data_IF_206830048097
#
_entry.id   IF_206830048097
#
_cell.length_a   1.000
_cell.length_b   1.000
_cell.length_c   1.000
_cell.angle_alpha   90.00
_cell.angle_beta   90.00
_cell.angle_gamma   90.00
#
_symmetry.space_group_name_H-M   'P 1'
#
loop_
_entity.id
_entity.type
_entity.pdbx_description
1 polymer ?
#
# COMPACT_ATOMS: atom_id res chain seq x y z
N UNK A 1 0.08 -3.48 11.02
CA UNK A 1 0.16 -5.16 11.47
C UNK A 1 0.16 -5.51 13.27
N UNK A 2 1.75 -5.38 13.24
CA UNK A 2 2.43 -5.36 14.65
C UNK A 2 1.51 -4.29 15.73
N UNK A 3 1.12 -3.64 15.63
CA UNK A 3 -0.01 -2.21 16.84
C UNK A 3 -1.17 -3.28 16.83
N UNK A 4 -1.53 -4.23 15.51
CA UNK A 4 -2.72 -5.01 16.16
C UNK A 4 -2.97 -6.08 16.80
N UNK A 5 -1.51 -6.89 16.55
CA UNK A 5 -1.33 -7.98 17.94
C UNK A 5 -0.92 -7.35 19.38
N UNK A 6 -0.10 -6.18 19.20
CA UNK A 6 0.52 -5.63 20.41
C UNK A 6 -1.50 -5.27 21.28
N UNK A 7 -2.09 -4.33 20.74
CA UNK A 7 -3.74 -4.20 21.38
C UNK A 7 -3.88 -5.47 21.51
N UNK A 8 -3.78 -6.47 20.85
CA UNK A 8 -4.91 -7.24 21.47
C UNK A 8 -4.31 -8.07 22.76
N UNK A 9 -3.17 -8.28 22.37
CA UNK A 9 -2.35 -8.71 23.57
C UNK A 9 -2.47 -8.16 25.02
N UNK A 10 -2.45 -6.40 25.06
CA UNK A 10 -2.47 -5.82 25.91
C UNK A 10 -3.85 -5.69 26.55
N UNK A 11 -5.00 -5.91 25.38
CA UNK A 11 -6.31 -5.98 25.69
C UNK A 11 -6.65 -7.31 27.27
N UNK A 12 -6.06 -8.61 26.18
CA UNK A 12 -5.87 -9.76 26.96
C UNK A 12 -5.66 -9.44 28.15
N UNK A 13 -4.06 -9.06 28.61
CA UNK A 13 -3.76 -8.24 29.91
C UNK A 13 -4.71 -8.03 30.51
N UNK A 14 -4.94 -6.70 30.15
CA UNK A 14 -5.70 -5.98 31.11
C UNK A 14 -7.18 -6.77 31.35
N UNK A 15 -7.79 -7.14 30.72
CA UNK A 15 -8.75 -8.31 31.09
C UNK A 15 -8.11 -9.53 32.14
N UNK A 16 -7.57 -10.06 32.04
CA UNK A 16 -6.46 -10.70 32.96
C UNK A 16 -6.54 -10.11 34.44
N UNK A 17 -5.58 -9.15 34.59
CA UNK A 17 -5.43 -8.26 35.78
C UNK A 17 -6.72 -7.86 36.08
N UNK A 18 -7.56 -7.54 36.00
CA UNK A 18 -9.25 -7.55 35.82
C UNK A 18 -9.54 -8.69 36.60
N UNK A 19 -9.38 -9.37 36.07
CA UNK A 19 -10.24 -10.86 36.88
C UNK A 19 -9.41 -11.86 38.23
N UNK A 20 -7.96 -11.75 38.31
CA UNK A 20 -6.63 -12.13 39.18
C UNK A 20 -6.09 -11.11 39.29
N UNK A 21 -6.24 -10.54 40.22
CA UNK A 21 -5.30 -9.39 40.69
C UNK A 21 -3.93 -9.63 41.30
N UNK A 22 -3.90 -10.64 42.06
CA UNK A 22 -3.05 -11.32 43.22
C UNK A 22 -1.64 -12.06 42.31
N UNK A 23 -1.60 -12.43 41.13
CA UNK A 23 -0.72 -12.97 40.23
C UNK A 23 0.60 -12.46 39.87
N UNK A 24 1.29 -12.51 41.14
CA UNK A 24 2.45 -11.75 41.47
C UNK A 24 3.65 -11.78 40.27
N UNK A 25 3.65 -13.62 39.74
CA UNK A 25 4.53 -14.22 38.55
C UNK A 25 4.23 -13.55 37.16
N UNK A 26 3.36 -12.90 37.29
CA UNK A 26 2.57 -12.04 35.67
C UNK A 26 3.02 -11.40 35.31
N UNK A 27 3.78 -10.63 36.52
CA UNK A 27 4.12 -8.78 36.69
C UNK A 27 5.23 -8.70 35.73
N UNK A 28 6.40 -9.68 36.01
CA UNK A 28 7.69 -9.77 36.28
C UNK A 28 8.04 -9.80 34.82
N UNK A 29 7.10 -10.92 33.85
CA UNK A 29 7.34 -10.80 32.23
C UNK A 29 6.53 -10.00 31.95
N UNK A 30 5.26 -9.44 32.13
CA UNK A 30 4.76 -8.66 31.01
C UNK A 30 5.74 -6.97 31.23
N UNK A 31 6.12 -6.78 32.44
CA UNK A 31 6.82 -5.10 32.49
C UNK A 31 8.20 -5.52 31.51
N UNK A 32 8.77 -6.45 31.38
CA UNK A 32 10.45 -6.56 30.84
C UNK A 32 9.51 -6.90 29.14
N UNK A 33 8.51 -7.34 28.95
CA UNK A 33 7.92 -6.83 27.18
C UNK A 33 7.60 -5.43 27.36
N UNK A 34 7.09 -5.11 28.09
CA UNK A 34 6.59 -3.53 28.08
C UNK A 34 7.70 -2.65 27.77
N UNK A 35 8.95 -3.15 28.56
CA UNK A 35 10.40 -1.95 28.41
C UNK A 35 11.30 -2.59 27.08
N UNK A 36 11.20 -3.77 26.56
CA UNK A 36 11.34 -4.16 25.49
C UNK A 36 10.25 -3.45 23.76
N UNK A 37 8.82 -3.35 24.65
CA UNK A 37 8.46 -2.54 23.42
C UNK A 37 8.81 -0.81 23.51
N UNK A 38 9.10 -0.76 24.94
CA UNK A 38 9.22 0.94 24.75
C UNK A 38 10.65 0.98 24.40
N UNK A 39 11.76 0.14 24.16
CA UNK A 39 12.97 0.61 23.73
C UNK A 39 12.90 0.58 21.95
N UNK A 40 12.23 -0.50 21.56
CA UNK A 40 12.02 -0.94 20.19
C UNK A 40 11.23 0.86 19.69
N UNK A 41 10.12 1.40 20.68
CA UNK A 41 9.55 2.97 20.24
C UNK A 41 10.79 3.34 20.13
N UNK A 42 11.48 3.62 21.13
CA UNK A 42 12.46 4.71 21.27
C UNK A 42 13.64 4.53 20.12
N UNK A 43 14.53 3.74 19.78
CA UNK A 43 15.43 3.30 18.87
C UNK A 43 15.04 2.93 17.65
N UNK A 44 13.74 2.17 17.50
CA UNK A 44 13.34 2.22 15.67
C UNK A 44 13.29 3.39 15.51
N UNK A 45 13.87 4.58 14.79
CA UNK A 45 13.35 5.46 13.91
C UNK A 45 12.16 5.29 12.93
N UNK A 46 11.75 4.55 12.56
CA UNK A 46 10.51 3.88 11.95
C UNK A 46 9.01 4.02 12.77
N UNK A 47 9.54 3.01 14.44
CA UNK A 47 8.40 3.24 15.13
C UNK A 47 8.26 4.82 15.80
N UNK A 48 9.34 5.05 16.14
CA UNK A 48 9.63 6.76 16.37
C UNK A 48 8.55 7.58 15.72
N UNK A 49 9.11 7.56 14.16
CA UNK A 49 8.12 8.86 13.42
C UNK A 49 6.45 8.26 13.27
N UNK A 50 6.56 7.32 14.04
CA UNK A 50 4.90 6.50 13.64
C UNK A 50 4.41 6.83 15.19
N UNK A 51 5.19 7.66 16.00
CA UNK A 51 3.93 7.75 17.39
C UNK A 51 3.83 6.81 18.29
N UNK A 52 4.96 5.38 18.03
CA UNK A 52 4.12 3.84 18.35
C UNK A 52 4.18 4.12 19.73
N UNK A 53 5.21 5.09 20.70
CA UNK A 53 4.89 5.39 22.48
C UNK A 53 3.70 5.84 22.07
N UNK A 54 2.66 6.43 22.13
CA UNK A 54 1.43 6.99 22.40
C UNK A 54 0.42 6.41 21.65
N UNK A 55 1.09 5.53 20.61
CA UNK A 55 -0.14 4.65 20.38
C UNK A 55 -1.41 4.01 21.43
N UNK A 56 -2.18 3.20 21.63
CA UNK A 56 -3.68 2.59 22.14
C UNK A 56 -2.77 1.80 22.58
N UNK A 57 -1.95 0.88 21.84
CA UNK A 57 -1.32 -0.09 22.80
C UNK A 57 -0.42 -0.01 23.66
N UNK A 58 0.64 0.95 23.53
CA UNK A 58 1.46 1.44 24.32
C UNK A 58 0.47 1.94 25.69
N UNK A 59 -0.26 3.41 25.25
CA UNK A 59 -1.05 3.82 26.62
C UNK A 59 -1.60 3.06 27.51
N UNK A 60 -2.35 1.44 26.78
CA UNK A 60 -3.10 0.51 27.75
C UNK A 60 -1.81 -0.17 28.41
N UNK A 61 -1.18 -0.36 28.06
CA UNK A 61 0.80 -1.14 28.67
C UNK A 61 0.99 -0.33 29.94
N UNK A 62 0.67 1.50 29.63
CA UNK A 62 1.78 2.17 30.77
C UNK A 62 0.31 2.01 31.96
N UNK A 63 -1.07 2.04 31.54
CA UNK A 63 -2.11 2.09 32.36
C UNK A 63 -2.34 1.23 33.25
N UNK A 64 -1.49 -0.25 32.23
CA UNK A 64 -1.87 -1.39 33.22
C UNK A 64 -0.42 -0.89 34.16
N UNK A 65 1.28 -0.83 33.72
CA UNK A 65 2.31 -0.29 34.67
C UNK A 65 1.89 0.14 35.70
N UNK A 66 1.42 1.44 35.96
CA UNK A 66 0.55 2.17 37.29
C UNK A 66 -0.05 1.58 37.70
N UNK A 67 -1.11 1.00 37.06
CA UNK A 67 -2.29 0.05 37.71
C UNK A 67 -1.62 -1.01 38.67
N UNK A 68 -0.47 -1.55 38.40
CA UNK A 68 0.81 -2.74 38.93
C UNK A 68 0.65 -2.18 40.22
N UNK A 69 1.82 -0.62 39.68
CA UNK A 69 2.77 0.08 40.69
C UNK A 69 1.81 0.34 41.75
N UNK A 70 0.45 0.82 41.77
CA UNK A 70 -0.54 1.31 42.87
C UNK A 70 -0.83 0.15 43.86
N UNK A 71 -1.27 -0.66 42.87
CA UNK A 71 -1.90 -2.53 43.73
C UNK A 71 -0.27 -2.80 44.39
N UNK A 72 1.16 -2.67 44.21
CA UNK A 72 2.00 -3.31 44.75
C UNK A 72 2.21 -2.05 45.96
N UNK A 73 1.84 -0.85 45.71
CA UNK A 73 2.35 -0.10 47.12
C UNK A 73 1.26 -0.11 47.90
N UNK A 74 0.30 -0.58 47.82
CA UNK A 74 -0.87 -0.86 48.96
C UNK A 74 -1.14 -2.10 49.43
N UNK A 75 -0.57 -3.22 48.63
CA UNK A 75 -0.28 -4.31 48.87
C UNK A 75 0.64 -4.96 50.67
N UNK A 76 1.14 -3.56 50.71
CA UNK A 76 2.14 -3.71 52.01
C UNK A 76 1.23 -2.81 53.50
N UNK A 77 -0.24 -3.21 53.28
CA UNK A 77 -1.18 -2.47 54.36
C UNK A 77 -2.63 -3.74 54.44
N UNK A 78 -2.26 -4.92 53.87
CA UNK A 78 -3.07 -6.06 54.51
C UNK A 78 -4.80 -5.79 54.36
N UNK A 79 -5.26 -4.58 53.67
CA UNK A 79 -6.44 -4.47 53.19
C UNK A 79 -7.13 -5.09 52.13
N UNK A 80 -8.09 -5.99 51.76
CA UNK A 80 -8.77 -6.58 51.27
C UNK A 80 -9.41 -5.40 50.04
N UNK A 81 -9.27 -5.61 48.67
CA UNK A 81 -9.57 -4.05 48.13
C UNK A 81 -11.19 -4.11 48.14
N UNK A 82 -11.34 -3.15 48.30
CA UNK A 82 -12.77 -2.93 48.61
C UNK A 82 -13.22 -2.43 46.93
N UNK A 83 -14.35 -2.74 46.72
CA UNK A 83 -15.20 -2.79 45.09
C UNK A 83 -14.77 -1.05 44.41
N UNK A 84 -14.81 0.14 44.78
CA UNK A 84 -14.10 1.32 44.75
C UNK A 84 -12.66 1.24 44.18
N UNK A 85 -11.52 0.17 44.67
CA UNK A 85 -10.15 -0.04 44.76
C UNK A 85 -10.56 -0.96 43.07
N UNK A 86 -11.29 -1.60 42.50
CA UNK A 86 -11.23 -2.22 41.81
C UNK A 86 -11.72 -1.22 40.48
N UNK A 87 -12.43 -0.21 40.66
CA UNK A 87 -13.05 0.65 40.02
C UNK A 87 -11.72 1.54 39.58
N UNK A 88 -10.96 2.21 40.50
CA UNK A 88 -9.72 3.05 40.58
C UNK A 88 -8.83 2.65 39.68
N UNK A 89 -8.34 1.19 39.52
CA UNK A 89 -7.37 0.62 39.18
C UNK A 89 -8.18 0.38 37.33
N UNK A 90 -9.24 -0.19 36.75
CA UNK A 90 -9.49 0.08 35.52
C UNK A 90 -9.56 1.56 35.41
N UNK A 91 -10.29 2.79 36.35
CA UNK A 91 -9.32 3.93 35.96
C UNK A 91 -8.66 4.35 35.47
N UNK A 92 -6.72 4.16 36.16
CA UNK A 92 -5.91 3.85 36.20
C UNK A 92 -5.41 3.13 34.83
N UNK A 93 -5.80 2.26 34.43
CA UNK A 93 -5.37 1.51 33.39
C UNK A 93 -6.07 2.50 32.13
N UNK A 94 -7.05 2.94 32.30
CA UNK A 94 -7.74 3.72 30.74
C UNK A 94 -7.37 5.62 30.78
N UNK A 95 -7.06 5.91 31.90
CA UNK A 95 -6.79 7.38 31.77
C UNK A 95 -5.37 7.61 30.78
N UNK A 96 -4.59 6.49 30.64
CA UNK A 96 -3.79 7.42 29.71
C UNK A 96 -4.41 6.80 27.89
N UNK A 97 -4.75 6.17 28.00
CA UNK A 97 -5.44 5.83 26.37
C UNK A 97 -6.78 6.95 26.38
N UNK A 98 -7.45 7.34 27.54
CA UNK A 98 -8.19 8.71 27.32
C UNK A 98 -7.97 9.69 27.01
N UNK A 99 -6.41 9.74 27.94
CA UNK A 99 -5.76 11.57 27.63
C UNK A 99 -4.72 11.26 25.88
N UNK A 100 -4.60 9.85 25.94
CA UNK A 100 -3.94 10.16 24.28
C UNK A 100 -4.94 10.33 22.97
N UNK A 101 -6.27 9.76 23.62
CA UNK A 101 -7.31 10.41 22.92
C UNK A 101 -7.90 11.35 22.06
N UNK A 102 -7.42 11.78 23.22
CA UNK A 102 -8.03 13.59 23.27
C UNK A 102 -7.11 14.31 22.51
N UNK A 103 -5.69 14.08 21.99
CA UNK A 103 -4.30 14.49 22.14
C UNK A 103 -4.27 14.61 20.41
N UNK A 104 -4.44 15.17 19.93
CA UNK A 104 -4.12 15.28 18.00
C UNK A 104 -2.65 15.02 18.41
N UNK A 105 -2.30 13.83 17.87
CA UNK A 105 -0.79 13.39 17.75
C UNK A 105 -0.11 12.69 16.34
N UNK A 106 0.83 12.56 16.55
CA UNK A 106 1.67 11.90 14.96
C UNK A 106 1.24 10.82 14.92
N UNK A 107 0.61 9.72 15.92
CA UNK A 107 -0.33 8.56 15.81
C UNK A 107 -1.61 8.64 14.53
N UNK A 108 -2.18 9.52 15.36
CA UNK A 108 -3.12 9.87 14.57
C UNK A 108 -3.05 10.52 13.03
N UNK A 109 -2.13 11.46 12.85
CA UNK A 109 -1.76 11.57 11.40
C UNK A 109 -1.24 10.40 10.68
N UNK A 110 -0.69 9.60 10.52
CA UNK A 110 0.14 8.42 10.30
C UNK A 110 -1.05 7.09 10.52
N UNK A 111 -1.52 7.21 11.27
CA UNK A 111 -2.95 5.86 11.46
C UNK A 111 -4.58 6.04 11.38
N UNK A 112 -4.68 7.20 11.30
CA UNK A 112 -6.17 7.80 11.40
C UNK A 112 -7.08 6.78 10.66
N UNK A 113 -6.57 7.13 9.28
CA UNK A 113 -7.01 6.70 7.82
C UNK A 113 -7.35 5.24 8.01
N UNK A 114 -6.63 4.04 8.50
CA UNK A 114 -7.39 3.20 8.97
C UNK A 114 -8.74 2.87 9.65
N UNK A 115 -8.70 3.50 10.57
CA UNK A 115 -9.81 3.84 11.50
C UNK A 115 -11.21 4.88 10.49
N UNK A 116 -11.06 5.64 9.71
CA UNK A 116 -11.76 6.17 8.68
C UNK A 116 -11.93 5.20 7.81
N UNK A 117 -11.33 4.10 7.40
CA UNK A 117 -11.64 3.27 6.33
C UNK A 117 -12.20 2.07 7.67
N UNK A 118 -12.37 1.85 8.17
CA UNK A 118 -13.29 0.65 9.73
C UNK A 118 -14.38 1.58 9.02
N UNK A 119 -14.67 2.42 9.78
CA UNK A 119 -15.75 3.18 9.95
C UNK A 119 -16.80 3.14 8.79
N UNK A 120 -16.10 3.81 7.67
CA UNK A 120 -16.52 3.22 5.80
C UNK A 120 -16.86 1.96 5.34
N UNK A 121 -16.18 1.20 5.68
CA UNK A 121 -16.59 -0.73 5.79
C UNK A 121 -18.08 -0.88 6.58
N UNK A 122 -17.59 -0.10 8.07
CA UNK A 122 -18.64 -0.64 8.64
C UNK A 122 -20.29 0.08 8.18
N UNK A 123 -20.05 1.64 7.65
CA UNK A 123 -21.14 2.45 7.27
C UNK A 123 -21.90 1.67 5.98
N UNK A 124 -20.83 1.44 5.14
CA UNK A 124 -21.35 0.79 3.97
C UNK A 124 -21.55 -0.63 3.71
N UNK A 125 -21.66 -1.73 5.43
CA UNK A 125 -22.21 -3.32 5.23
C UNK A 125 -20.64 -4.12 4.09
N UNK A 126 -19.73 -3.64 4.35
CA UNK A 126 -18.40 -4.05 4.28
C UNK A 126 -18.57 -3.88 2.28
N UNK A 127 -19.23 -3.47 1.65
CA UNK A 127 -19.79 -3.40 0.27
C UNK A 127 -19.18 -1.68 -0.07
N UNK A 128 -18.06 -1.81 -0.80
CA UNK A 128 -17.54 -0.50 -1.96
C UNK A 128 -18.10 -0.06 -2.57
N UNK A 129 -19.06 1.10 -2.14
CA UNK A 129 -20.18 1.91 -3.01
C UNK A 129 -19.97 2.12 -4.51
N UNK A 130 -20.89 1.87 -5.63
CA UNK A 130 -20.76 2.57 -6.31
C UNK A 130 -20.22 3.79 -7.24
N UNK A 131 -20.90 4.71 -6.41
CA UNK A 131 -20.41 6.00 -6.39
C UNK A 131 -19.44 6.46 -5.50
N UNK A 132 -18.45 7.18 -5.91
CA UNK A 132 -17.12 7.18 -5.26
C UNK A 132 -17.28 8.14 -4.68
N UNK A 133 -18.01 9.16 -4.83
CA UNK A 133 -18.36 10.37 -4.02
C UNK A 133 -18.97 10.21 -2.31
N UNK A 134 -19.05 9.08 -2.18
CA UNK A 134 -19.57 8.47 -0.80
C UNK A 134 -18.77 8.60 -0.01
N UNK A 135 -17.49 8.57 -0.67
CA UNK A 135 -16.25 8.04 0.05
C UNK A 135 -15.34 9.22 -0.05
N UNK A 136 -14.46 9.33 1.06
CA UNK A 136 -12.98 10.19 1.13
C UNK A 136 -11.77 9.63 -0.02
N UNK A 137 -11.04 10.16 -0.38
CA UNK A 137 -9.91 9.99 -1.66
C UNK A 137 -9.21 8.85 -1.10
N UNK A 138 -8.64 8.53 0.79
CA UNK A 138 -8.18 8.29 1.13
C UNK A 138 -8.45 6.69 1.71
N UNK A 139 -10.10 6.74 1.98
CA UNK A 139 -11.11 5.54 2.08
C UNK A 139 -11.14 5.04 0.37
N UNK A 140 -11.19 5.58 -0.71
CA UNK A 140 -11.32 4.65 -1.82
C UNK A 140 -10.10 4.43 -2.52
N UNK A 141 -8.68 4.86 -1.96
CA UNK A 141 -7.24 4.74 -2.53
C UNK A 141 -6.89 3.28 -1.67
N UNK A 142 -7.64 3.07 -0.34
CA UNK A 142 -7.37 2.12 0.67
C UNK A 142 -7.66 1.15 0.61
N UNK A 143 -9.23 1.03 0.57
CA UNK A 143 -10.39 0.19 0.30
C UNK A 143 -10.03 -1.06 -1.50
N UNK A 144 -8.43 -1.02 -1.76
CA UNK A 144 -8.07 -1.83 -2.39
C UNK A 144 -7.41 -2.99 -2.47
N UNK A 145 -6.41 -3.88 -3.20
CA UNK A 145 -6.93 -5.39 -2.73
C UNK A 145 -6.24 -5.94 -1.48
N UNK A 146 -5.28 -5.17 -1.13
CA UNK A 146 -4.35 -5.30 0.05
C UNK A 146 -5.57 -5.24 1.63
N UNK A 147 -6.26 -4.09 1.43
CA UNK A 147 -6.98 -3.53 2.40
C UNK A 147 -8.66 -4.07 2.15
N UNK A 148 -8.84 -5.11 1.07
CA UNK A 148 -10.33 -5.27 0.25
C UNK A 148 -11.08 -6.30 1.34
N UNK A 149 -12.29 -6.38 1.19
CA UNK A 149 -12.98 -6.92 2.49
C UNK A 149 -13.11 -8.40 1.97
N UNK A 150 -12.86 -9.71 2.62
CA UNK A 150 -12.99 -10.89 2.63
C UNK A 150 -14.34 -10.92 2.33
N UNK A 151 -14.54 -12.07 0.93
CA UNK A 151 -15.91 -13.05 0.43
C UNK A 151 -16.16 -14.34 0.59
N UNK A 152 -16.94 -15.07 0.47
CA UNK A 152 -16.59 -16.42 0.54
C UNK A 152 -15.70 -17.16 -0.92
N UNK A 153 -16.14 -16.70 -1.88
CA UNK A 153 -15.09 -17.35 -2.60
C UNK A 153 -13.53 -17.03 -2.32
N UNK A 154 -13.23 -16.14 -1.93
CA UNK A 154 -11.61 -16.03 -1.79
C UNK A 154 -10.91 -16.44 0.06
N UNK A 155 -12.09 -16.08 0.92
CA UNK A 155 -12.22 -17.09 1.95
C UNK A 155 -11.76 -19.01 1.45
N UNK A 156 -12.61 -19.33 0.81
CA UNK A 156 -12.26 -20.82 0.27
C UNK A 156 -11.09 -20.97 -0.58
N UNK A 157 -10.76 -19.96 -1.10
CA UNK A 157 -9.46 -20.03 -2.07
C UNK A 157 -8.34 -20.00 -1.04
N UNK A 158 -8.68 -18.82 -0.18
CA UNK A 158 -7.33 -18.97 1.27
C UNK A 158 -7.57 -20.55 1.76
N UNK A 159 -7.82 -20.75 2.07
CA UNK A 159 -8.53 -22.19 3.20
C UNK A 159 -9.41 -23.05 2.83
N UNK A 160 -9.32 -23.57 1.79
CA UNK A 160 -10.26 -24.50 1.69
C UNK A 160 -10.33 -25.49 1.96
N UNK A 161 -9.40 -26.47 3.17
CA UNK A 161 -9.87 -27.60 3.79
C UNK A 161 -9.50 -26.94 5.26
N UNK A 162 -8.18 -26.13 5.53
CA UNK A 162 -8.09 -25.68 7.11
C UNK A 162 -9.02 -25.01 7.58
N UNK A 163 -9.84 -24.26 7.02
CA UNK A 163 -11.22 -23.28 7.91
C UNK A 163 -11.93 -24.41 8.30
N UNK A 164 -12.45 -25.16 7.64
CA UNK A 164 -13.61 -26.02 7.85
C UNK A 164 -12.83 -26.93 9.35
N UNK A 165 -11.17 -27.35 9.18
CA UNK A 165 -10.73 -28.48 10.24
C UNK A 165 -10.53 -27.50 11.52
N UNK A 166 -10.70 -26.30 11.36
CA UNK A 166 -10.51 -25.13 12.53
C UNK A 166 -11.89 -24.47 13.27
N UNK A 167 -12.67 -24.87 12.27
CA UNK A 167 -14.16 -24.83 13.08
C UNK A 167 -14.48 -25.72 14.13
N UNK A 168 -14.14 -26.93 13.33
CA UNK A 168 -14.65 -28.31 14.02
C UNK A 168 -13.68 -27.82 15.13
N UNK A 169 -12.15 -28.04 15.30
CA UNK A 169 -11.21 -27.69 16.01
C UNK A 169 -11.80 -26.88 16.86
N UNK A 170 -12.26 -25.88 16.85
CA UNK A 170 -12.50 -24.73 18.33
C UNK A 170 -13.65 -25.04 18.46
N UNK A 171 -14.59 -25.68 17.94
CA UNK A 171 -16.09 -26.07 18.60
C UNK A 171 -15.76 -27.77 19.42
N UNK A 172 -15.00 -28.37 19.56
CA UNK A 172 -14.38 -29.71 20.05
C UNK A 172 -13.62 -28.59 21.27
N UNK A 173 -12.97 -27.78 21.29
CA UNK A 173 -11.97 -27.50 22.53
C UNK A 173 -13.08 -26.39 23.19
N UNK A 174 -13.57 -25.62 22.67
CA UNK A 174 -14.94 -24.81 23.69
C UNK A 174 -15.71 -25.82 24.50
N UNK A 175 -15.97 -26.88 23.79
CA UNK A 175 -17.12 -27.81 24.45
C UNK A 175 -16.00 -28.86 26.08
N UNK A 176 -14.96 -28.15 25.45
CA UNK A 176 -13.67 -29.45 26.53
C UNK A 176 -13.29 -28.24 27.38
N UNK A 177 -13.48 -27.31 27.38
CA UNK A 177 -12.70 -26.01 28.06
C UNK A 177 -13.72 -25.35 28.78
N UNK A 178 -15.30 -25.76 28.62
CA UNK A 178 -16.02 -25.76 29.30
C UNK A 178 -16.14 -26.21 30.52
N UNK A 179 -15.75 -27.58 30.61
CA UNK A 179 -15.40 -28.38 31.54
C UNK A 179 -14.42 -27.98 32.42
N UNK A 180 -13.35 -27.56 31.61
CA UNK A 180 -12.22 -27.12 32.61
C UNK A 180 -11.73 -25.75 32.13
N UNK A 181 -11.56 -24.85 33.19
CA UNK A 181 -11.68 -23.64 32.67
C UNK A 181 -10.21 -22.80 32.92
N UNK A 182 -9.48 -23.45 31.39
CA UNK A 182 -8.59 -23.27 31.04
C UNK A 182 -8.45 -21.91 30.25
N UNK A 183 -7.25 -20.74 30.74
CA UNK A 183 -7.47 -19.12 30.45
C UNK A 183 -6.52 -19.43 29.02
N UNK A 184 -5.82 -20.22 28.70
CA UNK A 184 -5.16 -20.44 27.34
C UNK A 184 -5.80 -20.47 26.39
N UNK A 185 -7.40 -21.93 26.63
CA UNK A 185 -7.86 -22.27 24.91
C UNK A 185 -8.68 -21.06 24.95
N UNK A 186 -9.13 -20.03 25.97
CA UNK A 186 -9.85 -19.10 26.15
C UNK A 186 -9.21 -17.97 25.22
N UNK A 187 -7.70 -17.89 25.43
CA UNK A 187 -7.45 -16.63 24.54
C UNK A 187 -6.80 -17.05 23.35
N UNK A 188 -6.59 -17.96 22.64
CA UNK A 188 -6.63 -18.62 21.35
C UNK A 188 -7.55 -18.24 21.04
N UNK A 189 -9.05 -18.71 21.26
CA UNK A 189 -9.93 -18.39 20.99
C UNK A 189 -10.45 -16.76 20.84
N UNK A 190 -10.34 -15.90 21.46
CA UNK A 190 -10.49 -14.75 21.05
C UNK A 190 -9.65 -14.08 20.41
N UNK A 191 -7.76 -14.22 20.37
CA UNK A 191 -7.43 -14.02 19.44
C UNK A 191 -7.91 -14.46 17.52
N UNK A 192 -7.87 -15.86 17.48
CA UNK A 192 -8.92 -15.96 16.15
C UNK A 192 -10.04 -15.89 15.77
N UNK A 193 -10.93 -15.40 16.67
CA UNK A 193 -12.31 -14.40 16.67
C UNK A 193 -11.80 -13.37 15.96
N UNK A 194 -11.02 -12.20 17.11
CA UNK A 194 -10.58 -11.01 16.19
C UNK A 194 -9.70 -11.74 14.93
N UNK A 195 -8.84 -11.87 14.70
CA UNK A 195 -8.67 -11.69 13.74
C UNK A 195 -9.22 -12.16 12.97
N UNK A 196 -10.07 -13.31 12.72
CA UNK A 196 -10.89 -13.68 11.56
C UNK A 196 -11.77 -12.39 11.36
N UNK A 197 -12.49 -11.91 12.25
CA UNK A 197 -13.64 -10.70 12.32
C UNK A 197 -12.48 -9.86 11.51
N UNK A 198 -11.07 -9.01 11.98
CA UNK A 198 -10.50 -8.57 11.12
C UNK A 198 -10.06 -8.91 9.80
N UNK A 199 -10.00 -10.19 9.60
CA UNK A 199 -9.74 -10.61 8.11
C UNK A 199 -11.16 -10.55 6.98
N UNK A 200 -12.49 -10.74 8.03
CA UNK A 200 -13.59 -10.23 7.43
C UNK A 200 -13.33 -8.96 6.36
N UNK A 201 -13.01 -7.82 7.25
CA UNK A 201 -12.84 -6.37 6.59
C UNK A 201 -11.58 -6.18 5.90
N UNK A 202 -10.31 -7.37 6.23
CA UNK A 202 -9.69 -6.82 5.64
C UNK A 202 -8.51 -8.14 5.40
N UNK A 203 -8.59 -8.46 4.05
CA UNK A 203 -7.97 -9.74 3.44
C UNK A 203 -6.71 -9.93 4.05
N UNK A 204 -5.36 -9.27 4.33
CA UNK A 204 -4.00 -8.90 4.55
C UNK A 204 -4.10 -9.56 6.01
N UNK A 205 -4.88 -9.99 7.20
CA UNK A 205 -5.47 -10.67 8.39
C UNK A 205 -5.39 -11.71 8.24
N UNK A 206 -5.60 -12.56 7.01
CA UNK A 206 -5.41 -14.19 6.69
C UNK A 206 -4.17 -14.49 7.11
N UNK A 207 -2.84 -13.80 7.81
CA UNK A 207 -2.01 -13.98 7.82
C UNK A 207 -2.06 -14.33 9.37
N UNK A 208 -2.71 -14.26 10.44
CA UNK A 208 -3.30 -14.01 11.73
C UNK A 208 -4.10 -14.75 11.85
N UNK A 209 -4.79 -15.13 10.99
CA UNK A 209 -6.08 -16.27 11.05
C UNK A 209 -5.72 -17.56 10.84
N UNK A 210 -4.80 -17.45 9.89
CA UNK A 210 -3.46 -18.74 9.87
C UNK A 210 -3.18 -19.52 10.97
N UNK A 211 -2.61 -18.52 11.48
CA UNK A 211 -1.40 -19.24 12.52
C UNK A 211 -2.37 -20.03 13.73
N UNK A 212 -3.38 -19.16 14.27
CA UNK A 212 -4.48 -19.25 15.63
C UNK A 212 -5.16 -20.38 14.68
N UNK A 213 -5.58 -20.73 13.59
CA UNK A 213 -5.46 -21.73 12.66
C UNK A 213 -4.94 -23.16 13.30
N UNK A 214 -3.84 -22.84 12.93
CA UNK A 214 -2.97 -24.09 13.10
C UNK A 214 -2.28 -24.31 14.77
N UNK A 215 -2.59 -23.32 14.82
CA UNK A 215 -2.38 -23.33 16.75
C UNK A 215 -3.96 -24.30 17.10
N UNK A 216 -4.89 -23.91 16.57
CA UNK A 216 -6.31 -24.58 17.17
C UNK A 216 -6.07 -25.74 16.93
N UNK A 217 -5.69 -26.29 15.47
CA UNK A 217 -5.39 -27.62 15.07
C UNK A 217 -4.39 -28.81 15.73
N UNK A 218 -3.52 -28.07 16.44
CA UNK A 218 -2.14 -28.97 16.90
C UNK A 218 -2.99 -28.91 18.51
N UNK A 219 -3.79 -27.68 18.99
CA UNK A 219 -4.18 -28.68 20.09
C UNK A 219 -5.65 -29.41 20.19
N UNK A 220 -5.81 -29.55 19.34
CA UNK A 220 -7.03 -30.62 18.76
C UNK A 220 -6.33 -32.33 18.38
N UNK A 221 -5.12 -31.54 17.38
CA UNK A 221 -4.39 -32.96 17.43
C UNK A 221 -4.01 -33.51 19.06
N UNK A 222 -3.21 -32.99 19.52
CA UNK A 222 -2.99 -33.27 20.75
C UNK A 222 -3.84 -33.75 22.21
N UNK A 223 -5.17 -32.84 22.18
CA UNK A 223 -6.80 -33.48 22.73
C UNK A 223 -7.19 -34.80 22.25
N UNK A 224 -6.71 -35.23 21.07
CA UNK A 224 -7.20 -36.46 20.61
C UNK A 224 -5.87 -37.49 20.60
N UNK A 225 -5.01 -37.09 20.92
CA UNK A 225 -3.94 -38.21 21.41
C UNK A 225 -4.07 -38.50 22.91
N UNK A 226 -4.75 -37.77 23.73
CA UNK A 226 -5.16 -38.58 25.25
C UNK A 226 -6.44 -39.05 24.88
N UNK A 227 -6.98 -38.87 23.89
CA UNK A 227 -8.14 -39.84 23.67
C UNK A 227 -8.36 -41.67 24.01
N UNK A 228 -9.27 -42.26 24.66
CA UNK A 228 -8.96 -43.57 25.04
C UNK A 228 -9.61 -44.57 23.84
N UNK A 229 -10.48 -43.77 22.94
CA UNK A 229 -10.99 -44.36 21.92
C UNK A 229 -10.62 -44.08 20.49
N UNK A 230 -9.32 -45.43 20.39
CA UNK A 230 -8.48 -45.45 19.55
C UNK A 230 -8.94 -45.39 17.79
N UNK A 231 -9.91 -45.76 17.73
CA UNK A 231 -11.05 -45.69 16.29
C UNK A 231 -10.49 -43.72 16.24
N UNK A 232 -11.90 -43.62 17.24
CA UNK A 232 -12.05 -41.94 17.12
C UNK A 232 -10.43 -41.00 16.79
N UNK A 233 -9.59 -41.70 17.83
CA UNK A 233 -8.13 -41.22 17.41
C UNK A 233 -7.53 -41.01 16.58
N UNK A 234 -7.74 -41.89 15.64
CA UNK A 234 -7.23 -42.93 14.38
C UNK A 234 -7.86 -41.75 13.23
N UNK A 235 -9.22 -41.72 12.88
CA UNK A 235 -10.07 -40.93 12.28
C UNK A 235 -9.95 -39.65 12.53
N UNK A 236 -9.91 -38.67 13.97
CA UNK A 236 -9.45 -37.65 13.75
C UNK A 236 -7.69 -37.10 12.94
N UNK A 237 -6.78 -38.10 13.41
CA UNK A 237 -5.62 -37.73 12.56
C UNK A 237 -5.09 -37.66 11.32
N UNK A 238 -5.99 -39.04 10.73
CA UNK A 238 -6.18 -39.13 9.34
C UNK A 238 -7.03 -37.74 8.66
N UNK A 239 -8.46 -37.44 9.38
CA UNK A 239 -8.80 -36.09 9.17
C UNK A 239 -8.25 -35.22 9.09
N UNK A 240 -7.21 -34.24 9.66
CA UNK A 240 -6.47 -33.58 9.85
C UNK A 240 -5.32 -33.89 9.05
N UNK A 241 -4.62 -35.04 9.05
CA UNK A 241 -3.18 -35.75 7.77
C UNK A 241 -3.53 -35.02 6.21
N UNK A 242 -5.07 -35.54 6.34
CA UNK A 242 -5.59 -34.89 4.97
C UNK A 242 -6.16 -33.80 4.34
N UNK A 243 -6.67 -33.21 5.41
CA UNK A 243 -6.78 -31.46 4.89
C UNK A 243 -5.69 -30.80 4.96
N UNK A 244 -5.06 -31.21 5.86
CA UNK A 244 -3.22 -30.85 5.32
C UNK A 244 -2.64 -31.14 3.84
N UNK A 245 -2.93 -32.47 3.52
CA UNK A 245 -2.56 -32.55 2.26
C UNK A 245 -3.20 -32.00 1.48
N UNK A 246 -4.66 -31.63 1.34
CA UNK A 246 -5.51 -31.01 0.58
C UNK A 246 -5.12 -29.73 0.47
N UNK A 247 -5.01 -29.05 1.59
CA UNK A 247 -4.14 -27.49 1.74
C UNK A 247 -2.96 -27.52 0.88
N UNK A 248 -1.84 -28.14 0.99
CA UNK A 248 -0.47 -28.45 0.46
C UNK A 248 -1.04 -28.71 -1.03
N UNK A 249 -1.87 -29.63 -1.31
CA UNK A 249 -1.96 -29.49 -3.01
C UNK A 249 -2.36 -28.61 -3.72
N UNK A 250 -3.52 -27.48 -2.87
CA UNK A 250 -3.87 -26.36 -3.40
C UNK A 250 -2.85 -25.56 -3.35
N UNK A 251 -2.26 -25.09 -2.49
CA UNK A 251 -1.12 -24.22 -2.63
C UNK A 251 0.29 -24.61 -3.67
N UNK A 252 0.78 -25.77 -3.96
CA UNK A 252 1.07 -26.40 -4.91
C UNK A 252 0.76 -26.40 -6.28
N UNK A 253 -0.84 -26.74 -6.39
CA UNK A 253 -0.88 -26.59 -7.88
C UNK A 253 -1.51 -25.00 -8.31
N UNK A 254 -1.91 -23.97 -7.25
CA UNK A 254 -1.38 -22.79 -8.06
C UNK A 254 -0.32 -21.76 -7.65
N UNK A 255 0.59 -22.34 -7.75
CA UNK A 255 2.22 -21.46 -7.51
C UNK A 255 1.60 -20.08 -8.13
N UNK A 256 1.07 -20.06 -9.30
CA UNK A 256 1.22 -18.30 -9.73
C UNK A 256 0.26 -17.51 -8.95
N UNK A 257 -0.12 -18.33 -8.17
CA UNK A 257 -1.15 -17.34 -7.23
C UNK A 257 -0.16 -16.87 -6.21
N UNK A 258 1.00 -17.49 -5.58
CA UNK A 258 1.87 -17.01 -4.37
C UNK A 258 2.15 -15.77 -4.70
N UNK A 259 2.89 -15.19 -6.25
CA UNK A 259 2.41 -13.24 -6.08
C UNK A 259 1.43 -12.71 -6.17
N UNK A 260 1.44 -11.27 -6.41
CA UNK A 260 0.30 -10.64 -6.52
C UNK A 260 -0.74 -11.13 -7.74
N UNK A 261 -1.79 -11.51 -7.47
CA UNK A 261 -3.37 -11.68 -8.39
C UNK A 261 -3.54 -10.60 -9.09
N UNK A 262 -3.00 -10.63 -10.74
CA UNK A 262 -3.76 -9.54 -11.45
C UNK A 262 -2.59 -8.74 -12.22
N UNK A 263 -1.54 -9.65 -11.97
CA UNK A 263 -0.48 -8.49 -12.28
C UNK A 263 0.23 -9.48 -13.33
N UNK A 264 0.94 -8.55 -14.54
CA UNK A 264 1.17 -9.04 -15.86
C UNK A 264 2.96 -9.66 -15.59
N UNK A 265 3.53 -10.41 -14.91
CA UNK A 265 4.64 -10.22 -14.89
C UNK A 265 5.30 -10.57 -15.73
N UNK A 266 5.35 -11.46 -17.19
CA UNK A 266 6.64 -10.91 -18.07
C UNK A 266 6.37 -9.43 -18.39
N UNK A 267 5.09 -9.06 -18.92
CA UNK A 267 5.08 -7.64 -19.14
C UNK A 267 5.82 -6.46 -18.06
N UNK A 268 6.06 -6.95 -16.96
CA UNK A 268 6.66 -5.82 -15.82
C UNK A 268 7.93 -6.00 -15.64
N UNK A 269 8.40 -7.55 -15.98
CA UNK A 269 9.50 -8.09 -16.40
C UNK A 269 10.33 -7.30 -17.31
N UNK A 270 9.67 -7.11 -18.99
CA UNK A 270 10.47 -6.58 -20.21
C UNK A 270 10.01 -5.01 -20.05
N UNK A 271 9.00 -4.14 -19.60
CA UNK A 271 9.27 -3.34 -19.17
C UNK A 271 10.46 -2.85 -17.72
N UNK A 272 10.53 -3.51 -16.96
CA UNK A 272 12.13 -3.09 -16.46
C UNK A 272 12.99 -3.23 -16.41
N UNK A 273 13.35 -4.03 -17.53
CA UNK A 273 14.47 -4.23 -18.39
C UNK A 273 15.01 -3.70 -19.32
N UNK A 274 13.64 -2.75 -20.04
CA UNK A 274 13.82 -2.11 -21.14
C UNK A 274 14.07 -0.12 -20.09
N UNK A 275 13.64 -0.06 -18.96
CA UNK A 275 14.02 1.06 -18.61
C UNK A 275 15.48 0.89 -17.99
N UNK A 276 15.67 0.18 -17.11
CA UNK A 276 17.28 0.16 -17.17
C UNK A 276 18.26 0.12 -17.95
N UNK A 277 17.92 -0.43 -19.66
CA UNK A 277 18.63 -0.26 -20.47
C UNK A 277 18.68 1.20 -21.15
N UNK A 278 17.84 2.28 -21.62
CA UNK A 278 17.59 3.23 -21.93
C UNK A 278 17.15 4.38 -21.05
N UNK A 279 16.79 4.44 -19.99
CA UNK A 279 16.13 5.42 -19.08
C UNK A 279 16.72 5.37 -17.98
N UNK A 280 17.41 4.46 -17.04
CA UNK A 280 18.05 4.53 -15.83
C UNK A 280 19.39 5.58 -16.14
N UNK A 281 19.85 6.74 -15.47
CA UNK A 281 19.21 6.83 -14.10
C UNK A 281 18.29 7.88 -13.83
N UNK A 282 17.77 8.47 -14.92
CA UNK A 282 16.64 9.56 -15.27
C UNK A 282 15.51 9.11 -14.41
N UNK A 283 14.70 10.30 -13.78
CA UNK A 283 13.48 10.27 -13.15
C UNK A 283 12.08 9.87 -14.06
N UNK A 284 11.49 8.42 -13.26
CA UNK A 284 9.94 8.09 -13.73
C UNK A 284 9.09 8.38 -12.98
N UNK A 285 7.88 9.13 -13.69
CA UNK A 285 6.62 9.09 -12.99
C UNK A 285 6.24 7.61 -13.53
N UNK A 286 5.23 7.28 -12.45
CA UNK A 286 4.26 5.93 -13.17
C UNK A 286 3.42 5.69 -11.70
N UNK A 287 2.15 4.88 -11.39
CA UNK A 287 1.57 4.71 -10.97
C UNK A 287 2.20 3.91 -9.54
N UNK A 288 1.45 4.61 -8.21
CA UNK A 288 2.36 3.76 -7.16
C UNK A 288 2.59 2.78 -7.30
N UNK A 289 1.54 1.68 -7.92
CA UNK A 289 1.24 0.41 -8.65
C UNK A 289 2.45 -0.33 -8.54
N UNK A 290 3.10 0.01 -9.97
CA UNK A 290 4.25 -0.09 -10.42
C UNK A 290 5.53 0.94 -9.73
N UNK A 291 5.61 1.92 -9.34
CA UNK A 291 6.87 2.52 -8.76
C UNK A 291 8.13 1.72 -8.16
N UNK A 292 7.76 0.96 -7.10
CA UNK A 292 8.22 -0.06 -6.54
C UNK A 292 9.11 -1.13 -7.26
N UNK A 293 8.61 -1.71 -9.00
CA UNK A 293 9.69 -2.07 -9.19
C UNK A 293 10.54 -1.25 -10.33
N UNK A 294 10.00 0.16 -10.94
CA UNK A 294 10.74 0.61 -11.33
C UNK A 294 12.07 1.38 -10.73
N UNK A 295 11.63 1.44 -9.36
CA UNK A 295 13.03 1.82 -8.53
C UNK A 295 13.90 0.43 -8.63
N UNK A 296 12.96 -0.57 -7.79
CA UNK A 296 14.21 -1.94 -7.75
C UNK A 296 14.71 -2.57 -8.70
N UNK A 297 14.22 -2.61 -9.97
CA UNK A 297 14.38 -3.37 -11.08
C UNK A 297 14.70 -2.71 -12.23
N UNK A 298 14.22 -1.32 -12.64
CA UNK A 298 14.48 -0.51 -13.79
C UNK A 298 15.34 0.84 -13.00
N UNK A 299 15.89 0.69 -11.58
CA UNK A 299 17.19 1.68 -11.54
C UNK A 299 17.02 2.86 -11.75
N UNK A 300 15.90 3.30 -11.74
CA UNK A 300 15.08 4.50 -12.22
C UNK A 300 14.26 5.27 -10.87
N UNK A 301 15.01 6.66 -10.59
CA UNK A 301 14.25 7.29 -9.13
C UNK A 301 12.89 7.45 -9.68
N UNK A 302 12.24 7.34 -8.55
CA UNK A 302 10.61 7.44 -8.61
C UNK A 302 10.21 8.50 -7.57
N UNK A 303 9.00 9.28 -8.90
CA UNK A 303 8.00 10.41 -7.94
C UNK A 303 7.09 9.97 -6.67
N UNK A 304 5.95 8.80 -6.96
CA UNK A 304 5.39 8.54 -6.49
C UNK A 304 5.27 7.37 -5.67
N UNK A 305 6.04 7.56 -4.17
CA UNK A 305 5.58 6.40 -3.15
C UNK A 305 4.93 5.60 -3.53
N UNK A 306 5.44 4.07 -2.89
CA UNK A 306 4.04 3.22 -3.26
C UNK A 306 3.44 2.89 -1.42
N UNK A 307 4.12 3.36 -0.50
CA UNK A 307 3.48 3.77 0.91
C UNK A 307 3.32 4.76 1.04
N UNK A 308 1.85 4.61 1.67
CA UNK A 308 0.74 5.67 2.03
C UNK A 308 0.75 6.00 3.18
N UNK A 309 2.11 5.90 4.12
CA UNK A 309 1.97 6.57 5.60
C UNK A 309 1.66 8.18 6.00
N UNK A 310 2.31 8.93 4.86
CA UNK A 310 2.21 10.43 5.19
C UNK A 310 1.14 10.85 4.69
N UNK A 311 1.09 12.00 4.86
CA UNK A 311 -0.39 12.67 4.16
C UNK A 311 0.12 13.30 2.75
N UNK A 312 1.13 13.79 3.14
CA UNK A 312 1.90 14.61 1.82
C UNK A 312 1.92 13.42 0.85
N UNK A 313 2.58 11.95 1.13
CA UNK A 313 2.65 10.89 0.19
C UNK A 313 0.94 11.08 -0.64
N UNK A 314 0.26 10.67 0.16
CA UNK A 314 -1.31 10.74 -0.05
C UNK A 314 -1.94 12.01 -1.02
N UNK A 315 -1.46 13.25 -0.84
CA UNK A 315 -1.58 14.11 -1.88
C UNK A 315 -1.09 14.27 -2.74
N UNK A 316 0.00 14.07 -3.17
CA UNK A 316 0.83 14.08 -3.93
C UNK A 316 0.45 12.59 -4.89
N UNK A 317 -0.48 11.82 -4.42
CA UNK A 317 -0.49 10.49 -5.23
C UNK A 317 -2.06 10.86 -5.49
N UNK A 318 -3.04 11.35 -4.94
CA UNK A 318 -4.26 12.17 -5.35
C UNK A 318 -4.31 13.00 -6.35
N UNK A 319 -2.94 14.15 -6.20
CA UNK A 319 -3.11 15.34 -7.08
C UNK A 319 -2.42 14.51 -8.84
N UNK A 320 -1.49 14.00 -8.87
CA UNK A 320 -1.37 13.07 -9.59
C UNK A 320 -2.79 12.59 -10.37
N UNK A 321 -3.21 11.62 -9.72
CA UNK A 321 -4.63 10.83 -10.67
C UNK A 321 -5.51 11.97 -11.15
N UNK A 322 -5.58 13.04 -10.02
CA UNK A 322 -6.29 13.96 -10.84
C UNK A 322 -6.06 15.15 -11.79
N UNK A 323 -4.85 14.91 -12.48
CA UNK A 323 -3.98 15.35 -13.39
C UNK A 323 -4.46 14.30 -14.26
N UNK A 324 -4.08 13.61 -14.50
CA UNK A 324 -3.97 12.18 -15.05
C UNK A 324 -6.16 12.02 -15.85
N UNK A 325 -6.63 12.30 -14.84
CA UNK A 325 -8.16 12.33 -15.12
C UNK A 325 -9.15 12.65 -15.83
N UNK A 326 -8.65 13.91 -14.63
CA UNK A 326 -9.77 15.55 -14.73
C UNK A 326 -8.72 16.59 -15.79
N UNK A 327 -7.20 16.37 -15.30
CA UNK A 327 -6.12 17.54 -16.32
C UNK A 327 -6.45 17.58 -17.76
N UNK A 328 -5.93 18.37 -18.30
CA UNK A 328 -4.80 18.36 -19.99
C UNK A 328 -4.16 17.63 -19.70
N UNK A 329 -3.40 17.49 -21.29
CA UNK A 329 -2.43 17.26 -21.15
C UNK A 329 -1.35 17.83 -20.80
N UNK A 330 -1.27 19.29 -20.89
CA UNK A 330 -0.52 20.54 -20.81
C UNK A 330 -0.54 20.83 -19.68
N UNK A 331 -1.39 20.24 -18.67
CA UNK A 331 -1.84 20.73 -17.07
C UNK A 331 -0.87 19.34 -16.24
N UNK A 332 -1.01 18.14 -16.95
CA UNK A 332 -0.31 17.07 -16.27
C UNK A 332 1.22 17.16 -16.75
N UNK A 333 1.56 16.98 -17.83
CA UNK A 333 3.03 17.83 -18.09
C UNK A 333 3.78 19.01 -17.18
N UNK A 334 3.09 19.80 -16.91
CA UNK A 334 3.49 20.99 -15.88
C UNK A 334 3.68 20.52 -14.59
N UNK A 335 2.73 19.38 -14.18
CA UNK A 335 2.27 18.94 -12.62
C UNK A 335 3.78 18.07 -12.34
N UNK A 336 4.09 17.27 -14.04
CA UNK A 336 5.05 16.08 -13.99
C UNK A 336 6.08 16.50 -13.75
N UNK A 337 6.35 17.96 -14.78
CA UNK A 337 7.65 18.65 -14.67
C UNK A 337 8.04 19.22 -13.14
N UNK A 338 7.39 19.98 -12.74
CA UNK A 338 7.38 20.72 -11.22
C UNK A 338 7.54 19.61 -10.33
N UNK A 339 7.62 18.17 -10.34
CA UNK A 339 8.32 16.91 -10.01
C UNK A 339 9.82 16.53 -10.12
N UNK A 340 10.19 16.85 -10.87
CA UNK A 340 11.03 16.69 -11.84
C UNK A 340 11.31 15.21 -12.86
N UNK A 341 9.98 15.02 -13.01
CA UNK A 341 9.94 13.84 -14.35
C UNK A 341 10.24 14.07 -14.91
N UNK A 342 11.08 13.05 -15.82
CA UNK A 342 11.41 13.13 -17.43
C UNK A 342 10.60 12.09 -18.23
N UNK A 343 10.28 11.11 -17.60
CA UNK A 343 9.88 9.86 -18.27
C UNK A 343 8.44 9.58 -17.29
N UNK A 344 7.55 8.69 -18.37
CA UNK A 344 6.17 8.74 -17.73
C UNK A 344 5.79 7.36 -17.92
N UNK A 345 5.53 6.46 -17.33
CA UNK A 345 5.09 4.99 -17.38
C UNK A 345 3.61 4.88 -17.08
N UNK A 346 2.61 4.52 -18.80
CA UNK A 346 1.54 4.82 -18.32
C UNK A 346 0.95 3.05 -18.18
N UNK A 347 0.05 2.49 -17.40
CA UNK A 347 -0.72 1.18 -17.26
C UNK A 347 -1.52 1.33 -18.23
N UNK A 348 -1.79 0.17 -18.91
CA UNK A 348 -2.92 0.03 -19.59
C UNK A 348 -4.07 -0.61 -18.87
N UNK A 349 -5.71 -0.24 -19.25
CA UNK A 349 -6.72 -0.51 -18.71
C UNK A 349 -7.18 -0.40 -17.80
N UNK A 350 -7.24 1.00 -17.48
CA UNK A 350 -7.89 2.18 -16.62
C UNK A 350 -9.41 2.52 -17.32
N UNK A 351 -9.73 2.22 -18.11
CA UNK A 351 -10.67 2.10 -18.95
C UNK A 351 -11.25 1.15 -18.90
N UNK A 352 -11.36 -0.55 -18.67
CA UNK A 352 -11.48 -1.97 -18.84
C UNK A 352 -12.86 -1.72 -17.80
N UNK A 353 -13.93 -2.35 -18.46
CA UNK A 353 -15.27 -2.31 -17.87
C UNK A 353 -15.37 -3.33 -16.42
N UNK A 354 -14.31 -3.78 -16.21
CA UNK A 354 -14.22 -4.75 -15.03
C UNK A 354 -12.99 -4.38 -14.08
N UNK A 355 -13.67 -4.64 -12.63
CA UNK A 355 -12.85 -3.99 -11.22
C UNK A 355 -12.86 -2.29 -11.52
N UNK A 356 -14.18 -1.57 -11.90
CA UNK A 356 -13.51 -0.14 -12.02
C UNK A 356 -13.38 0.35 -10.34
N UNK A 357 -13.73 -0.27 -9.03
CA UNK A 357 -13.60 0.41 -7.96
C UNK A 357 -12.09 0.11 -7.73
N UNK A 358 -11.19 -0.49 -8.54
CA UNK A 358 -9.92 -0.97 -8.15
C UNK A 358 -9.10 0.14 -9.28
N UNK A 359 -9.51 0.72 -10.06
CA UNK A 359 -9.15 1.73 -11.02
C UNK A 359 -8.81 3.23 -10.85
N UNK A 360 -7.67 3.91 -10.84
CA UNK A 360 -7.63 5.26 -10.60
C UNK A 360 -8.36 6.30 -10.90
N UNK A 361 -9.27 5.80 -11.86
CA UNK A 361 -10.50 6.93 -12.10
C UNK A 361 -11.93 6.95 -10.84
N UNK A 362 -11.57 5.55 -10.28
CA UNK A 362 -12.69 5.57 -9.22
C UNK A 362 -11.99 6.34 -7.96
N UNK A 363 -10.80 6.02 -7.74
CA UNK A 363 -10.18 6.73 -6.69
C UNK A 363 -10.24 8.07 -6.41
N UNK A 364 -10.59 8.89 -7.76
CA UNK A 364 -10.28 10.38 -8.06
C UNK A 364 -11.66 10.90 -8.37
N UNK A 365 -12.93 10.21 -8.21
CA UNK A 365 -14.11 10.19 -8.10
C UNK A 365 -14.41 10.93 -10.17
N UNK A 366 -13.90 10.05 -11.02
CA UNK A 366 -13.80 10.51 -12.36
C UNK A 366 -14.16 9.78 -12.91
N UNK A 367 -15.37 8.88 -12.48
CA UNK A 367 -15.85 7.78 -13.36
C UNK A 367 -16.09 7.72 -15.00
N UNK A 368 -16.56 9.01 -15.21
CA UNK A 368 -16.52 9.38 -16.78
C UNK A 368 -15.53 10.60 -17.14
N UNK A 369 -14.29 10.35 -17.08
CA UNK A 369 -13.43 11.19 -17.49
C UNK A 369 -13.55 12.11 -18.52
N UNK A 370 -12.94 13.14 -19.27
CA UNK A 370 -13.58 14.06 -20.58
C UNK A 370 -12.54 13.16 -21.58
N UNK A 371 -13.17 13.42 -22.30
CA UNK A 371 -12.40 12.64 -24.08
C UNK A 371 -10.84 13.44 -24.09
N UNK A 372 -10.61 14.41 -23.77
CA UNK A 372 -9.17 15.21 -23.67
C UNK A 372 -8.42 14.44 -23.07
N UNK A 373 -9.15 13.97 -21.15
CA UNK A 373 -7.63 13.51 -20.35
C UNK A 373 -6.66 12.44 -20.77
N UNK A 374 -6.01 12.99 -20.22
CA UNK A 374 -4.69 12.37 -20.15
C UNK A 374 -4.53 11.11 -20.44
N UNK A 375 -4.92 10.31 -19.40
CA UNK A 375 -5.45 8.54 -19.16
C UNK A 375 -5.70 8.59 -20.88
N UNK A 376 -7.08 8.73 -21.06
CA UNK A 376 -7.39 9.03 -22.76
C UNK A 376 -6.46 8.70 -23.72
N UNK A 377 -6.06 9.71 -23.83
CA UNK A 377 -5.13 10.23 -24.72
C UNK A 377 -3.50 9.42 -24.52
N UNK A 378 -3.17 8.61 -23.10
CA UNK A 378 -2.29 7.54 -23.07
C UNK A 378 -3.18 6.09 -23.62
N UNK A 379 -4.19 5.87 -24.21
CA UNK A 379 -4.53 4.27 -24.34
C UNK A 379 -4.74 4.61 -25.63
N UNK A 380 -5.51 5.69 -25.84
CA UNK A 380 -5.88 5.33 -27.43
C UNK A 380 -5.13 5.97 -28.89
N UNK A 381 -4.91 7.18 -27.81
CA UNK A 381 -3.96 7.89 -29.20
C UNK A 381 -2.28 8.59 -28.76
N UNK A 382 -1.46 7.67 -28.39
CA UNK A 382 -0.37 7.75 -27.71
C UNK A 382 0.09 8.71 -28.19
N UNK A 383 0.27 9.08 -29.99
CA UNK A 383 1.29 10.14 -30.87
C UNK A 383 0.32 10.99 -30.66
N UNK A 384 -0.65 11.76 -29.82
CA UNK A 384 -1.57 12.89 -30.55
C UNK A 384 -0.99 13.98 -29.63
N UNK A 385 -0.30 13.34 -28.67
CA UNK A 385 0.64 15.08 -27.96
C UNK A 385 1.50 15.46 -27.99
N UNK A 386 1.83 16.72 -28.26
CA UNK A 386 2.38 17.41 -28.04
C UNK A 386 3.20 17.48 -26.58
N UNK A 387 3.94 17.30 -25.65
CA UNK A 387 4.16 17.25 -23.99
C UNK A 387 4.83 15.60 -24.19
N UNK A 388 4.45 14.84 -24.66
CA UNK A 388 4.43 13.33 -24.36
C UNK A 388 5.19 12.71 -26.07
N UNK A 389 6.28 12.06 -26.00
CA UNK A 389 6.39 11.42 -26.94
C UNK A 389 6.12 9.82 -26.44
N UNK A 390 5.43 8.84 -26.96
CA UNK A 390 5.91 7.50 -27.31
C UNK A 390 7.26 6.40 -27.36
N UNK A 391 7.84 6.15 -26.26
CA UNK A 391 9.24 5.57 -27.39
C UNK A 391 9.04 3.98 -26.73
N UNK A 392 8.20 3.60 -26.12
CA UNK A 392 8.29 1.79 -25.98
C UNK A 392 7.00 1.58 -25.33
N UNK A 393 6.30 0.63 -25.87
CA UNK A 393 5.20 -0.25 -24.82
C UNK A 393 5.26 -1.51 -25.31
N UNK A 394 4.36 -2.55 -24.17
CA UNK A 394 3.95 -4.13 -24.96
C UNK A 394 2.60 -4.06 -24.57
N UNK A 395 1.90 -5.09 -24.23
CA UNK A 395 0.78 -5.13 -23.91
C UNK A 395 0.21 -4.63 -22.58
N UNK A 396 0.84 -4.25 -21.67
CA UNK A 396 0.16 -3.65 -20.33
C UNK A 396 0.80 -2.47 -19.97
N UNK A 397 2.05 -1.77 -20.84
CA UNK A 397 2.56 -0.63 -20.53
C UNK A 397 2.94 0.03 -21.77
N UNK A 398 3.11 1.43 -21.35
CA UNK A 398 3.71 2.30 -22.04
C UNK A 398 4.43 3.41 -21.86
N UNK A 399 5.59 3.82 -22.36
CA UNK A 399 6.39 4.52 -21.78
C UNK A 399 6.66 5.34 -22.47
N UNK A 400 6.31 6.81 -22.23
CA UNK A 400 6.69 8.34 -22.94
C UNK A 400 7.66 9.34 -22.01
N UNK A 401 8.74 10.13 -22.98
CA UNK A 401 9.80 11.04 -22.76
C UNK A 401 8.48 12.59 -22.10
N UNK A 402 8.79 12.98 -21.67
CA UNK A 402 8.02 14.44 -20.94
C UNK A 402 8.77 15.04 -21.83
N UNK A 403 8.43 15.89 -22.24
CA UNK A 403 8.78 17.43 -22.73
C UNK A 403 9.07 18.42 -21.51
N UNK A 404 9.90 18.79 -21.07
CA UNK A 404 9.88 19.73 -19.71
C UNK A 404 10.61 21.27 -20.17
N UNK A 405 9.90 21.90 -19.28
CA UNK A 405 10.45 23.35 -19.42
C UNK A 405 11.81 23.74 -19.55
N UNK A 406 12.85 22.45 -19.43
CA UNK A 406 14.19 22.67 -20.07
C UNK A 406 13.98 22.52 -21.45
N UNK A 407 13.50 21.56 -22.41
CA UNK A 407 13.68 21.18 -23.07
C UNK A 407 12.85 22.09 -24.15
N UNK A 408 12.13 23.44 -24.02
CA UNK A 408 11.60 24.01 -24.81
C UNK A 408 12.28 25.23 -24.34
N UNK A 409 13.03 25.78 -23.80
CA UNK A 409 13.95 26.87 -23.38
C UNK A 409 14.96 26.40 -24.39
N UNK A 410 15.85 25.27 -24.21
CA UNK A 410 16.33 25.13 -24.79
C UNK A 410 16.50 24.99 -26.15
N UNK A 411 14.99 24.17 -26.66
CA UNK A 411 14.72 24.88 -28.24
C UNK A 411 14.82 25.92 -28.77
N UNK A 412 14.40 26.70 -27.86
CA UNK A 412 14.01 28.56 -28.26
C UNK A 412 15.55 28.76 -28.16
N UNK A 413 16.13 28.29 -28.04
CA UNK A 413 17.85 28.98 -27.48
C UNK A 413 18.19 28.75 -29.19
N UNK A 414 17.91 27.39 -29.54
CA UNK A 414 18.41 26.75 -30.68
C UNK A 414 17.96 27.33 -31.78
N UNK A 415 16.47 27.69 -31.68
CA UNK A 415 16.01 28.45 -32.73
C UNK A 415 16.59 29.91 -32.94
N UNK A 416 17.08 30.55 -31.82
CA UNK A 416 17.74 31.81 -31.48
C UNK A 416 18.88 31.62 -32.63
N UNK A 417 19.77 30.73 -32.17
CA UNK A 417 20.85 30.68 -32.81
C UNK A 417 21.02 30.02 -34.07
N UNK A 418 19.75 29.42 -34.58
CA UNK A 418 19.57 28.97 -36.49
C UNK A 418 18.98 30.64 -37.14
N UNK A 419 18.44 31.17 -36.25
CA UNK A 419 17.96 32.58 -36.77
C UNK A 419 19.39 33.52 -36.94
N UNK A 420 19.71 33.36 -36.16
CA UNK A 420 21.58 34.67 -36.07
C UNK A 420 22.23 33.58 -37.06
N UNK A 421 22.15 32.69 -37.19
CA UNK A 421 23.42 31.78 -38.02
C UNK A 421 22.96 32.21 -39.99
N UNK A 422 21.14 31.78 -39.87
CA UNK A 422 20.95 32.31 -41.07
C UNK A 422 20.98 33.66 -41.55
N UNK A 423 21.03 34.66 -40.59
CA UNK A 423 20.94 35.90 -40.94
C UNK A 423 22.38 36.30 -41.37
N UNK A 424 23.47 35.92 -40.89
CA UNK A 424 24.76 35.53 -41.46
C UNK A 424 25.27 34.90 -41.96
N UNK A 425 24.34 33.82 -43.59
CA UNK A 425 24.56 33.60 -43.98
C UNK A 425 25.47 32.07 -44.07
N UNK A 426 25.76 31.59 -43.10
CA UNK A 426 26.11 30.18 -42.50
C UNK A 426 24.82 29.61 -42.62
N UNK A 427 24.26 28.42 -43.97
CA UNK A 427 23.02 27.50 -43.72
C UNK A 427 23.24 26.35 -43.24
N UNK A 428 24.90 26.02 -43.09
CA UNK A 428 24.90 24.54 -42.77
C UNK A 428 24.39 25.06 -41.18
N UNK A 429 25.33 25.58 -40.18
CA UNK A 429 24.86 26.05 -39.30
C UNK A 429 23.31 26.08 -38.78
N UNK A 430 22.86 27.20 -39.45
CA UNK A 430 21.51 27.05 -39.55
C UNK A 430 20.39 25.79 -39.61
N UNK A 431 20.74 25.34 -40.47
CA UNK A 431 19.86 23.67 -40.40
C UNK A 431 20.54 23.03 -39.54
N UNK A 432 21.88 22.85 -39.18
CA UNK A 432 21.89 22.41 -37.78
C UNK A 432 21.41 22.72 -36.82
N UNK A 433 21.47 23.82 -35.81
CA UNK A 433 20.58 24.54 -35.09
C UNK A 433 19.14 24.04 -34.70
N UNK A 434 18.58 24.48 -36.32
CA UNK A 434 17.20 24.40 -36.24
C UNK A 434 16.57 22.54 -36.12
N UNK A 435 17.39 22.07 -36.71
CA UNK A 435 17.15 20.16 -36.56
C UNK A 435 17.34 19.70 -35.02
N UNK A 436 18.22 20.57 -34.66
CA UNK A 436 18.44 20.52 -32.59
C UNK A 436 17.06 20.86 -32.24
N UNK A 437 16.66 22.48 -32.50
CA UNK A 437 15.66 22.41 -31.76
C UNK A 437 14.33 21.82 -32.31
N UNK A 438 14.51 21.28 -33.49
CA UNK A 438 12.82 20.12 -33.87
C UNK A 438 13.20 19.14 -33.63
N UNK A 439 14.45 18.66 -32.68
CA UNK A 439 14.24 17.69 -31.86
C UNK A 439 14.07 17.44 -30.70
N UNK A 440 14.32 18.30 -30.16
CA UNK A 440 13.65 18.62 -28.87
C UNK A 440 12.63 19.40 -28.63
N UNK A 441 11.79 20.30 -29.66
CA UNK A 441 10.62 20.66 -29.57
C UNK A 441 9.66 20.55 -31.35
N UNK A 442 9.26 19.35 -31.18
CA UNK A 442 8.91 19.10 -33.05
C UNK A 442 8.28 20.31 -33.55
N UNK A 443 7.10 21.23 -32.61
CA UNK A 443 6.20 22.08 -33.20
C UNK A 443 6.99 23.27 -32.79
N UNK A 444 7.81 23.70 -33.03
CA UNK A 444 8.44 25.28 -32.71
C UNK A 444 8.22 25.41 -34.03
N UNK A 445 7.69 26.32 -34.54
CA UNK A 445 7.01 27.33 -35.54
C UNK A 445 8.38 27.61 -36.09
N UNK A 446 9.40 28.80 -35.51
CA UNK A 446 10.56 29.30 -35.94
C UNK A 446 11.52 28.39 -36.46
N UNK A 447 12.16 27.25 -35.92
CA UNK A 447 12.86 26.51 -36.38
C UNK A 447 12.20 25.49 -37.58
N UNK A 448 10.78 25.58 -37.83
CA UNK A 448 10.19 25.03 -38.90
C UNK A 448 10.59 26.15 -40.25
N UNK A 449 9.88 27.15 -39.71
CA UNK A 449 10.09 28.57 -40.90
C UNK A 449 11.40 28.36 -41.36
N UNK A 450 12.92 28.25 -40.30
CA UNK A 450 13.90 28.20 -40.29
C UNK A 450 14.68 27.16 -41.71
N UNK A 451 14.16 25.97 -40.85
CA UNK A 451 14.27 24.96 -42.12
C UNK A 451 14.03 24.96 -43.50
N UNK A 452 12.88 25.26 -43.70
CA UNK A 452 11.79 25.76 -44.98
C UNK A 452 12.88 26.77 -45.67
N UNK A 453 13.15 28.00 -44.90
CA UNK A 453 14.08 28.56 -45.71
C UNK A 453 15.59 28.73 -46.24
N UNK A 454 16.25 27.84 -45.69
CA UNK A 454 17.39 27.15 -45.30
C UNK A 454 17.57 26.50 -46.71
N UNK A 455 16.20 25.32 -46.44
CA UNK A 455 16.26 24.71 -47.68
C UNK A 455 15.74 25.01 -49.10
N UNK A 456 14.67 25.90 -49.22
CA UNK A 456 14.84 26.95 -50.51
C UNK A 456 16.14 27.67 -50.77
N UNK A 457 17.05 28.16 -49.86
CA UNK A 457 18.11 28.85 -50.49
C UNK A 457 19.33 27.99 -50.96
N UNK A 458 19.60 26.96 -50.09
CA UNK A 458 20.73 25.92 -50.68
C UNK A 458 19.91 24.96 -52.30
N UNK A 459 18.34 25.17 -52.18
CA UNK A 459 17.86 24.95 -53.60
C UNK A 459 18.12 25.74 -54.71
N UNK A 460 18.11 27.01 -54.67
CA UNK A 460 18.73 28.44 -55.46
C UNK A 460 20.25 28.43 -55.45
N UNK A 461 20.96 27.64 -54.72
CA UNK A 461 22.75 26.93 -55.05
C UNK A 461 23.01 28.03 -53.98
N UNK A 462 22.88 28.56 -52.93
CA UNK A 462 23.30 29.37 -51.72
C UNK A 462 24.01 28.12 -51.27
N UNK A 463 25.21 28.59 -50.79
CA UNK A 463 25.98 27.45 -49.46
C UNK A 463 26.65 26.32 -50.32
N UNK A 464 26.45 26.18 -51.66
CA UNK A 464 27.49 24.93 -52.27
C UNK A 464 28.76 26.05 -52.31
N UNK A 465 29.83 25.94 -51.54
CA UNK A 465 30.47 26.03 -51.61
C UNK A 465 31.45 26.93 -52.88
N UNK A 466 32.05 28.13 -53.20
CA UNK A 466 33.20 28.55 -53.52
C UNK A 466 34.52 27.83 -53.06
N UNK A 467 34.87 26.11 -53.54
CA UNK A 467 35.65 25.57 -53.55
C UNK A 467 36.23 26.45 -53.97
N UNK A 468 37.36 27.60 -53.76
CA UNK A 468 38.25 28.55 -53.73
C UNK A 468 39.33 27.77 -54.30
N UNK A 469 39.86 28.02 -56.01
CA UNK A 469 40.78 27.19 -56.44
C UNK A 469 42.18 27.56 -55.88
#
# INVERSE_FOLDING_TARGET
>A
MVQFYVTLWMIVRVFRSLRRPDASEVQGEWVAQLVVLFALGLFNPYLRKHGFLWSPAMLLGYGLALASMVRAAAHGGGCRPAWGRRFALVLLTLLPLAWGLIQPGLYEEAYGHFGALLLAKIRFLNRKPVDPALLTFDQRIMWVPALHSANWALTFTLFPAILILSLAAVLVLVRRAGDRSDSRVLQLFFFFATSFLAFVFFVRFHVFVIVFMAAALGLWASAAMQMRAWILRGLILVGLCYGMAVEAAHVLRHAGQWGRSGVYYGELDELATWLKAHVAPDAVLANFGLSGTVLAYGGCPILLHPKFESPDIRACVREYGEQLFKGTDKSFRDWADRHGAEYYVYAMGEFAPVSLDRQMRYFVDALNPPADCPARLFESSPDSSPYFRLLWGNRKYRVFKIRTYGDEALAARYSGEAQAALEEGLLDAAEYAAVEALRLNPQDRDAQRIMKHVGALKDQGFGQGYEAE
#
